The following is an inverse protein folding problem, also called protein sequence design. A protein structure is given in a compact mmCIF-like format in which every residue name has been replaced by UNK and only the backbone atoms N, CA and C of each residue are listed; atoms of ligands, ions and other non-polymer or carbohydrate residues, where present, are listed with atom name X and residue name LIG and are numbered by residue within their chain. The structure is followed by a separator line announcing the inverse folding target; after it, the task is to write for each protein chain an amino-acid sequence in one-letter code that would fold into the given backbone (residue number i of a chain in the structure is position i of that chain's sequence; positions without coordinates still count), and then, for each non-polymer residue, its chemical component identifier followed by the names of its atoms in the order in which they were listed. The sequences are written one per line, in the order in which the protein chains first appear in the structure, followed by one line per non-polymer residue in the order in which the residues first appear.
data_IF_992292302705
#
_entry.id   IF_992292302705
#
_cell.length_a   1.000
_cell.length_b   1.000
_cell.length_c   1.000
_cell.angle_alpha   90.00
_cell.angle_beta   90.00
_cell.angle_gamma   90.00
#
_symmetry.space_group_name_H-M   'P 1'
#
loop_
_entity.id
_entity.type
_entity.pdbx_description
1 polymer ?
#
# COMPACT_ATOMS: atom_id res chain seq x y z
N UNK A 1 -14.35 2.34 -18.75
CA UNK A 1 -14.42 1.27 -19.55
C UNK A 1 -15.96 0.99 -19.02
N UNK A 2 -16.89 1.12 -19.80
CA UNK A 2 -17.99 1.38 -19.10
C UNK A 2 -18.62 -0.59 -19.34
N UNK A 3 -17.88 -1.40 -18.72
CA UNK A 3 -17.77 -2.85 -18.11
C UNK A 3 -19.01 -3.72 -16.83
N UNK A 4 -19.27 -3.78 -16.89
CA UNK A 4 -20.16 -4.53 -15.29
C UNK A 4 -19.05 -4.44 -14.48
N UNK A 5 -19.27 -4.28 -13.56
CA UNK A 5 -18.04 -4.50 -12.59
C UNK A 5 -17.73 -5.65 -11.54
N UNK A 6 -18.90 -6.62 -11.53
CA UNK A 6 -18.66 -7.86 -11.77
C UNK A 6 -18.36 -8.37 -12.52
N UNK A 7 -18.61 -8.44 -13.79
CA UNK A 7 -18.00 -8.88 -15.12
C UNK A 7 -16.62 -8.86 -15.28
N UNK A 8 -16.12 -7.71 -14.89
CA UNK A 8 -14.60 -7.09 -14.64
C UNK A 8 -14.04 -8.28 -13.58
N UNK A 9 -14.37 -7.96 -12.10
CA UNK A 9 -13.53 -8.43 -11.06
C UNK A 9 -13.72 -9.96 -11.25
N UNK A 10 -15.04 -11.18 -12.12
CA UNK A 10 -14.62 -12.23 -12.17
C UNK A 10 -13.58 -12.76 -13.28
N UNK A 11 -13.62 -11.91 -14.65
CA UNK A 11 -12.13 -12.29 -15.22
C UNK A 11 -10.69 -11.72 -14.72
N UNK A 12 -10.79 -11.00 -13.70
CA UNK A 12 -9.53 -10.90 -13.09
C UNK A 12 -9.48 -11.49 -12.06
N UNK A 13 -9.88 -12.40 -11.31
CA UNK A 13 -10.00 -13.68 -10.63
C UNK A 13 -10.11 -14.88 -11.01
N UNK A 14 -10.71 -15.47 -12.44
CA UNK A 14 -10.16 -16.14 -13.53
C UNK A 14 -8.91 -16.49 -13.78
N UNK A 15 -8.04 -14.81 -13.97
CA UNK A 15 -6.60 -15.11 -14.61
C UNK A 15 -5.82 -15.02 -13.18
N UNK A 16 -6.32 -14.77 -11.98
CA UNK A 16 -4.93 -14.79 -11.09
C UNK A 16 -5.28 -16.23 -10.72
N UNK A 17 -5.95 -16.95 -10.16
CA UNK A 17 -6.32 -18.56 -10.09
C UNK A 17 -5.39 -19.35 -10.83
N UNK A 18 -5.53 -18.78 -12.26
CA UNK A 18 -4.88 -19.95 -13.32
C UNK A 18 -3.53 -19.72 -12.80
N UNK A 19 -2.72 -18.73 -12.93
CA UNK A 19 -1.31 -18.15 -13.03
C UNK A 19 -0.65 -18.85 -11.44
N UNK A 20 -1.67 -18.11 -10.13
CA UNK A 20 -1.33 -18.83 -8.97
C UNK A 20 -1.50 -20.24 -9.35
N UNK A 21 -2.20 -21.02 -9.65
CA UNK A 21 -2.39 -22.42 -9.13
C UNK A 21 -1.02 -22.98 -10.05
N UNK A 22 -0.45 -22.72 -11.42
CA UNK A 22 0.03 -23.46 -12.05
C UNK A 22 1.86 -22.94 -12.10
N UNK A 23 1.72 -21.66 -11.26
CA UNK A 23 3.77 -21.41 -11.11
C UNK A 23 3.82 -21.60 -9.54
N UNK A 24 2.66 -21.48 -8.59
CA UNK A 24 2.94 -21.72 -7.12
C UNK A 24 3.56 -20.70 -6.36
N UNK A 25 4.54 -20.93 -5.22
CA UNK A 25 4.56 -19.73 -4.48
C UNK A 25 5.74 -18.97 -5.17
N UNK A 26 6.35 -19.38 -6.19
CA UNK A 26 7.77 -18.61 -6.76
C UNK A 26 6.86 -17.60 -7.82
N UNK A 27 6.11 -18.18 -8.47
CA UNK A 27 5.27 -17.12 -9.27
C UNK A 27 4.68 -16.01 -9.32
N UNK A 28 3.88 -16.78 -7.85
CA UNK A 28 3.33 -15.28 -7.00
C UNK A 28 3.71 -14.35 -6.82
N UNK A 29 5.70 -14.50 -6.09
CA UNK A 29 5.99 -13.52 -5.68
C UNK A 29 6.87 -12.76 -6.88
N UNK A 30 7.07 -13.43 -8.30
CA UNK A 30 7.35 -12.23 -8.90
C UNK A 30 6.42 -12.07 -9.79
N UNK A 31 5.15 -12.33 -10.08
CA UNK A 31 3.91 -11.28 -10.41
C UNK A 31 3.86 -10.24 -9.33
N UNK A 32 4.08 -10.33 -8.02
CA UNK A 32 4.00 -9.61 -7.13
C UNK A 32 5.02 -7.99 -6.78
N UNK A 33 5.83 -8.93 -7.24
CA UNK A 33 7.36 -8.21 -7.38
C UNK A 33 6.55 -6.85 -8.84
N UNK A 34 6.48 -7.36 -9.86
CA UNK A 34 6.12 -6.37 -10.96
C UNK A 34 5.09 -5.55 -10.64
N UNK A 35 3.62 -5.48 -10.19
CA UNK A 35 2.75 -5.68 -9.61
C UNK A 35 3.03 -4.27 -8.99
N UNK A 36 3.93 -4.28 -8.00
CA UNK A 36 4.65 -3.51 -7.15
C UNK A 36 5.25 -2.36 -7.87
N UNK A 37 6.05 -2.14 -8.88
CA UNK A 37 6.97 -1.90 -9.76
C UNK A 37 5.62 -1.20 -10.23
N UNK A 38 4.79 -1.67 -10.68
CA UNK A 38 3.62 -0.65 -11.74
C UNK A 38 2.97 0.29 -11.08
N UNK A 39 2.56 -0.11 -9.71
CA UNK A 39 1.59 0.65 -8.98
C UNK A 39 2.52 1.45 -8.79
N UNK A 40 3.72 1.67 -8.39
CA UNK A 40 5.04 2.89 -8.07
C UNK A 40 5.12 3.78 -9.12
N UNK A 41 5.59 3.50 -10.10
CA UNK A 41 4.98 4.14 -11.34
C UNK A 41 4.24 4.85 -11.52
N UNK A 42 2.38 3.99 -11.41
CA UNK A 42 1.71 4.84 -11.47
C UNK A 42 1.18 5.75 -10.44
N UNK A 43 1.67 5.63 -8.98
CA UNK A 43 1.75 6.70 -8.02
C UNK A 43 2.53 7.89 -8.62
N UNK A 44 3.53 7.84 -8.75
CA UNK A 44 4.47 8.96 -9.60
C UNK A 44 4.04 9.88 -10.79
N UNK A 45 3.20 9.00 -11.83
CA UNK A 45 2.21 9.01 -12.65
C UNK A 45 1.21 10.41 -12.07
N UNK A 46 0.26 9.63 -11.79
CA UNK A 46 -1.03 10.12 -11.10
C UNK A 46 -0.65 11.22 -10.16
N UNK A 47 0.64 11.38 -9.50
CA UNK A 47 1.30 12.50 -8.24
C UNK A 47 1.40 13.72 -9.36
N UNK A 48 2.36 13.36 -10.47
CA UNK A 48 2.61 14.81 -11.63
C UNK A 48 1.64 15.25 -11.73
N UNK A 49 0.42 14.41 -12.96
CA UNK A 49 -0.47 14.82 -13.43
C UNK A 49 -1.38 15.41 -12.70
N UNK A 50 -1.69 15.28 -11.30
CA UNK A 50 -2.39 15.92 -10.50
C UNK A 50 -1.73 17.16 -9.75
N UNK A 51 -0.54 17.55 -9.51
CA UNK A 51 0.41 18.46 -9.51
C UNK A 51 0.16 19.29 -10.51
N UNK A 52 0.03 19.07 -11.84
CA UNK A 52 -0.04 19.71 -13.04
C UNK A 52 -1.51 20.24 -13.27
N UNK A 53 -2.42 19.24 -13.36
CA UNK A 53 -3.85 19.98 -13.49
C UNK A 53 -3.94 21.01 -12.25
N UNK A 54 -3.18 20.83 -10.87
CA UNK A 54 -3.96 21.46 -9.69
C UNK A 54 -2.69 22.84 -10.12
N UNK A 55 -1.85 23.07 -10.58
CA UNK A 55 -1.44 24.31 -11.16
C UNK A 55 0.00 24.70 -10.20
N UNK A 56 0.56 23.19 -9.98
CA UNK A 56 1.80 23.07 -9.34
C UNK A 56 2.06 22.72 -8.07
N UNK A 57 2.68 22.63 -7.23
CA UNK A 57 3.27 22.16 -5.51
C UNK A 57 2.78 23.28 -4.93
N UNK A 58 3.15 24.69 -4.90
CA UNK A 58 2.85 25.58 -4.61
C UNK A 58 1.61 25.81 -4.25
N UNK A 59 0.66 25.86 -5.32
CA UNK A 59 -0.19 26.21 -4.85
C UNK A 59 -1.21 24.73 -4.18
N UNK A 60 -1.02 23.73 -4.57
CA UNK A 60 -1.56 22.75 -3.61
C UNK A 60 -0.64 22.73 -2.42
N UNK A 61 0.43 22.97 -1.85
CA UNK A 61 0.43 23.64 0.06
C UNK A 61 0.04 25.44 0.12
N UNK A 62 -0.28 25.79 -0.64
CA UNK A 62 -1.33 26.80 0.13
C UNK A 62 -2.62 26.57 -0.12
N UNK A 63 -3.14 25.84 -0.54
CA UNK A 63 -4.27 25.65 -0.51
C UNK A 63 -4.98 24.75 0.56
N UNK A 64 -3.52 23.69 0.88
CA UNK A 64 -3.78 22.67 2.31
C UNK A 64 -3.75 23.83 3.42
N UNK A 65 -3.14 24.93 3.46
CA UNK A 65 -2.59 25.48 4.66
C UNK A 65 -4.21 26.91 4.84
N UNK A 66 -4.62 27.01 3.55
CA UNK A 66 -5.79 28.03 3.29
C UNK A 66 -7.36 26.85 4.30
N UNK A 67 -7.09 25.92 4.08
CA UNK A 67 -8.35 24.79 4.05
C UNK A 67 -8.24 24.43 5.86
N UNK A 68 -6.96 24.49 6.40
CA UNK A 68 -6.12 24.00 7.34
C UNK A 68 -6.40 22.20 7.88
N UNK A 69 -5.80 21.85 6.32
CA UNK A 69 -6.15 20.46 5.96
C UNK A 69 -4.57 20.06 6.70
N UNK A 70 -3.42 20.75 6.69
CA UNK A 70 -1.63 20.51 7.11
C UNK A 70 -2.38 20.61 8.94
N UNK A 71 -2.48 19.14 9.01
CA UNK A 71 -2.26 18.44 10.84
C UNK A 71 -1.36 17.47 10.70
N UNK A 72 0.25 18.27 11.23
CA UNK A 72 1.46 17.35 11.09
C UNK A 72 1.10 16.33 12.37
N UNK A 73 1.17 16.88 13.91
CA UNK A 73 1.39 16.60 14.74
C UNK A 73 0.54 16.98 16.10
N UNK A 74 -0.25 16.24 16.04
CA UNK A 74 -1.82 16.18 17.02
C UNK A 74 -0.93 15.44 18.67
N UNK A 75 -0.19 16.27 18.99
CA UNK A 75 0.20 15.68 20.41
C UNK A 75 -1.04 15.66 21.78
N UNK A 76 -1.59 14.90 21.42
CA UNK A 76 -2.94 14.90 22.23
C UNK A 76 -2.58 13.77 22.45
N UNK A 77 -2.88 12.96 23.78
CA UNK A 77 -2.46 11.76 24.28
C UNK A 77 -4.34 11.38 24.75
N UNK A 78 -5.32 12.28 24.34
CA UNK A 78 -6.81 11.49 24.18
C UNK A 78 -6.63 10.21 23.25
N UNK A 79 -7.36 9.22 23.75
CA UNK A 79 -7.24 8.01 23.14
C UNK A 79 -8.78 8.06 21.81
N UNK A 80 -9.33 9.01 21.82
CA UNK A 80 -10.42 9.28 21.00
C UNK A 80 -10.29 10.09 19.97
N UNK A 81 -8.85 10.60 19.84
CA UNK A 81 -8.89 11.52 18.79
C UNK A 81 -8.08 9.93 18.11
N UNK A 82 -8.99 10.27 16.44
CA UNK A 82 -8.33 9.45 15.44
C UNK A 82 -7.23 9.10 15.08
N UNK A 83 -6.28 10.02 15.34
CA UNK A 83 -4.99 10.28 13.94
C UNK A 83 -4.23 11.20 15.13
N UNK A 84 -4.19 10.72 16.51
CA UNK A 84 -3.12 11.46 17.16
C UNK A 84 -1.54 10.92 17.05
N UNK A 85 -0.86 11.70 17.49
CA UNK A 85 0.81 11.16 17.37
C UNK A 85 0.71 9.58 17.98
N UNK A 86 0.14 9.57 19.33
CA UNK A 86 0.48 8.26 20.77
C UNK A 86 -0.82 6.95 19.34
N UNK A 87 -1.71 7.70 18.89
CA UNK A 87 -2.60 6.63 18.47
C UNK A 87 -2.02 6.01 16.88
N UNK A 88 -1.68 6.82 16.10
CA UNK A 88 -0.51 6.31 15.01
C UNK A 88 0.94 5.30 15.38
N UNK A 89 1.81 5.93 16.28
CA UNK A 89 2.83 5.74 16.42
C UNK A 89 2.66 4.10 17.75
N UNK A 90 1.58 4.02 18.47
CA UNK A 90 1.15 3.10 18.88
C UNK A 90 0.61 1.99 18.49
N UNK A 91 -0.64 2.46 18.26
CA UNK A 91 -1.42 1.44 17.64
C UNK A 91 -0.97 0.97 15.84
N UNK A 92 -0.29 1.99 15.10
CA UNK A 92 0.36 1.66 14.13
C UNK A 92 1.45 0.52 14.28
N UNK A 93 2.46 0.76 15.78
CA UNK A 93 3.05 -0.55 15.72
C UNK A 93 2.93 -1.94 16.06
N UNK A 94 1.54 -2.05 16.64
CA UNK A 94 0.85 -3.10 16.89
C UNK A 94 -0.05 -3.61 15.24
N UNK A 95 -0.19 -2.88 14.23
CA UNK A 95 -0.65 -3.03 13.26
C UNK A 95 0.51 -3.83 12.78
N UNK A 96 1.51 -2.72 12.10
CA UNK A 96 2.37 -3.37 11.18
C UNK A 96 3.37 -4.83 11.98
N UNK A 97 3.09 -4.78 13.37
CA UNK A 97 3.67 -5.96 13.69
C UNK A 97 2.84 -7.28 13.55
N UNK A 98 1.33 -7.08 13.57
CA UNK A 98 0.60 -8.15 12.81
C UNK A 98 0.41 -8.42 11.65
N UNK A 99 0.54 -7.43 10.98
CA UNK A 99 1.07 -7.87 9.55
C UNK A 99 2.11 -8.42 9.02
N UNK A 100 3.31 -8.53 9.69
CA UNK A 100 4.09 -8.70 9.24
C UNK A 100 4.47 -10.21 10.07
N UNK A 101 4.18 -10.48 11.60
CA UNK A 101 4.52 -11.64 12.08
C UNK A 101 3.43 -12.82 12.06
N UNK A 102 1.97 -12.04 12.26
CA UNK A 102 0.76 -13.01 12.14
C UNK A 102 0.33 -13.35 10.95
N UNK A 103 0.64 -12.45 10.17
CA UNK A 103 0.22 -12.52 8.35
C UNK A 103 0.40 -13.72 8.03
N UNK A 104 -0.10 -14.97 7.71
CA UNK A 104 0.28 -16.10 6.97
C UNK A 104 1.20 -15.56 5.39
N UNK A 105 0.24 -15.16 4.59
CA UNK A 105 0.73 -14.36 3.15
C UNK A 105 2.26 -14.08 3.29
N UNK A 106 2.11 -12.81 4.77
CA UNK A 106 4.18 -12.34 4.76
C UNK A 106 5.13 -13.59 5.32
N UNK A 107 4.46 -14.04 6.36
CA UNK A 107 5.67 -15.36 6.68
C UNK A 107 5.94 -16.33 6.08
N UNK A 108 4.85 -16.80 4.90
CA UNK A 108 5.03 -17.95 4.13
C UNK A 108 6.24 -16.92 3.35
N UNK A 109 6.00 -16.04 2.57
CA UNK A 109 7.12 -15.42 1.58
C UNK A 109 8.30 -15.44 2.69
N UNK A 110 8.51 -14.98 4.00
CA UNK A 110 10.00 -14.81 4.31
C UNK A 110 10.61 -16.18 4.53
N UNK A 111 9.75 -17.61 5.23
CA UNK A 111 10.31 -18.95 4.76
C UNK A 111 10.44 -19.40 3.27
N UNK A 112 10.16 -18.76 2.14
CA UNK A 112 10.53 -19.16 0.86
C UNK A 112 11.75 -18.79 0.84
N UNK A 113 12.22 -18.38 1.55
CA UNK A 113 14.24 -17.83 1.13
C UNK A 113 15.15 -19.24 1.39
N UNK A 114 15.97 -18.97 0.48
CA UNK A 114 16.89 -20.61 0.80
C UNK A 114 17.78 -19.83 2.19
N UNK A 115 17.92 -18.69 2.69
CA UNK A 115 18.93 -18.59 3.99
C UNK A 115 18.48 -17.58 4.42
N UNK A 116 18.56 -17.36 5.35
CA UNK A 116 18.46 -16.33 6.68
C UNK A 116 19.15 -14.93 6.52
N UNK A 117 20.20 -15.15 5.61
CA UNK A 117 20.57 -14.44 5.18
C UNK A 117 20.48 -13.34 3.96
N UNK A 118 20.20 -13.89 3.39
CA UNK A 118 19.00 -13.32 2.26
C UNK A 118 17.50 -12.80 2.37
N UNK A 119 17.18 -13.21 3.91
CA UNK A 119 15.80 -12.10 4.41
C UNK A 119 16.32 -11.04 5.40
N UNK A 120 17.69 -10.77 6.20
CA UNK A 120 17.79 -9.66 6.33
C UNK A 120 18.50 -8.56 5.74
N UNK A 121 18.69 -8.51 4.35
CA UNK A 121 19.17 -7.64 3.59
C UNK A 121 18.02 -6.87 2.61
#
# INVERSE_FOLDING_TARGET
TGLDTYLAVSLVYIVCIFYASQGGMKAVIMTDTFQAGVLLVSLFVILGLGLYKAGGMSLVWQDNLNTKRMEFFIMDPNPTVRHSFWSVVIGGTFYWATMFCSNQASVQKYLSVESIGQVRT
#
